data_IF_035260142284
#
_entry.id   IF_035260142284
#
_cell.length_a   1.000
_cell.length_b   1.000
_cell.length_c   1.000
_cell.angle_alpha   90.00
_cell.angle_beta   90.00
_cell.angle_gamma   90.00
#
_symmetry.space_group_name_H-M   'P 1'
#
loop_
_entity.id
_entity.type
_entity.pdbx_description
1 polymer ?
#
# COMPACT_ATOMS: atom_id res chain seq x y z
N UNK A 1 10.48 -0.53 24.12
CA UNK A 1 10.06 -2.11 23.72
C UNK A 1 8.97 -2.30 23.11
N UNK A 2 9.49 -3.42 21.67
CA UNK A 2 8.40 -3.47 21.01
C UNK A 2 8.40 -4.72 21.83
N UNK A 3 6.86 -5.73 21.55
CA UNK A 3 6.22 -6.36 22.31
C UNK A 3 6.45 -7.32 21.34
N UNK A 4 6.96 -8.78 21.94
CA UNK A 4 7.01 -10.29 21.45
C UNK A 4 5.59 -10.15 20.44
N UNK A 5 4.79 -9.65 20.57
CA UNK A 5 3.41 -10.13 19.49
C UNK A 5 3.77 -8.86 18.38
N UNK A 6 4.23 -8.01 18.66
CA UNK A 6 4.71 -6.82 17.85
C UNK A 6 5.79 -7.36 16.65
N UNK A 7 6.86 -7.99 17.65
CA UNK A 7 7.79 -9.34 16.85
C UNK A 7 7.50 -9.52 15.93
N UNK A 8 6.66 -10.60 15.87
CA UNK A 8 5.78 -11.54 15.70
C UNK A 8 5.23 -11.05 14.76
N UNK A 9 4.37 -9.81 14.44
CA UNK A 9 3.81 -9.69 13.52
C UNK A 9 4.07 -8.81 12.50
N UNK A 10 5.41 -8.72 12.51
CA UNK A 10 6.45 -8.40 12.22
C UNK A 10 7.61 -8.96 10.96
N UNK A 11 7.07 -10.38 11.58
CA UNK A 11 8.44 -11.41 10.77
C UNK A 11 7.93 -11.49 9.11
N UNK A 12 8.90 -11.60 8.11
CA UNK A 12 8.06 -11.24 6.45
C UNK A 12 8.43 -12.87 6.51
N UNK A 13 7.55 -12.96 5.26
CA UNK A 13 7.99 -13.54 4.26
C UNK A 13 9.10 -13.65 3.80
N UNK A 14 10.39 -13.95 3.44
CA UNK A 14 11.67 -13.87 3.03
C UNK A 14 11.61 -13.11 1.28
N UNK A 15 10.65 -14.30 0.66
CA UNK A 15 10.59 -13.94 -0.64
C UNK A 15 9.85 -11.91 -0.69
N UNK A 16 8.78 -11.89 0.31
CA UNK A 16 8.24 -10.86 0.08
C UNK A 16 9.23 -9.27 0.48
N UNK A 17 10.26 -9.47 1.20
CA UNK A 17 10.76 -8.36 1.24
C UNK A 17 12.42 -8.08 0.63
N UNK A 18 13.24 -9.08 -0.56
CA UNK A 18 13.62 -9.25 -0.80
C UNK A 18 14.44 -8.47 -1.90
N UNK A 19 13.70 -7.62 -2.45
CA UNK A 19 13.83 -7.05 -3.62
C UNK A 19 12.75 -5.65 -3.37
N UNK A 20 12.48 -4.22 -4.26
CA UNK A 20 11.71 -3.47 -4.27
C UNK A 20 10.99 -3.89 -5.03
N UNK A 21 10.81 -4.89 -6.00
CA UNK A 21 9.98 -5.20 -6.73
C UNK A 21 9.17 -6.39 -5.73
N UNK A 22 9.33 -7.45 -5.25
CA UNK A 22 9.16 -8.35 -4.18
C UNK A 22 8.42 -7.70 -3.27
N UNK A 23 8.68 -6.61 -2.50
CA UNK A 23 7.78 -5.63 -1.34
C UNK A 23 6.42 -5.15 -2.13
N UNK A 24 7.26 -4.49 -3.02
CA UNK A 24 5.50 -3.46 -3.75
C UNK A 24 4.38 -4.56 -4.01
N UNK A 25 4.87 -5.71 -4.90
CA UNK A 25 4.15 -7.05 -5.53
C UNK A 25 3.20 -7.21 -4.41
N UNK A 26 4.18 -7.61 -2.97
CA UNK A 26 3.43 -8.37 -1.71
C UNK A 26 2.24 -7.31 -1.39
N UNK A 27 2.49 -6.14 -1.14
CA UNK A 27 1.73 -5.12 -0.76
C UNK A 27 0.32 -5.03 -1.43
N UNK A 28 0.13 -5.27 -3.17
CA UNK A 28 -0.62 -5.34 -4.26
C UNK A 28 -1.80 -6.91 -3.78
N UNK A 29 -0.82 -7.28 -3.47
CA UNK A 29 -1.05 -8.68 -3.49
C UNK A 29 -1.77 -9.32 -2.04
N UNK A 30 -0.95 -8.92 -0.89
CA UNK A 30 -1.95 -8.79 0.43
C UNK A 30 -3.42 -7.63 0.70
N UNK A 31 -3.52 -6.75 -0.50
CA UNK A 31 -4.80 -6.10 -0.47
C UNK A 31 -5.72 -6.98 -1.24
N UNK A 32 -5.74 -7.30 -2.18
CA UNK A 32 -6.09 -8.12 -3.15
C UNK A 32 -7.28 -9.43 -2.80
N UNK A 33 -8.47 -9.36 -3.52
CA UNK A 33 -9.07 -10.88 -3.07
C UNK A 33 -10.31 -10.70 -3.14
N UNK A 34 -11.40 -11.51 -2.99
CA UNK A 34 -12.55 -11.12 -2.91
C UNK A 34 -13.19 -11.01 -1.52
N UNK A 35 -14.60 -10.57 -1.22
CA UNK A 35 -14.80 -10.02 -0.57
C UNK A 35 -14.66 -11.30 1.24
N UNK A 36 -14.06 -10.66 2.26
CA UNK A 36 -13.69 -11.37 2.96
C UNK A 36 -12.33 -10.95 4.13
N UNK A 37 -11.97 -11.57 4.18
CA UNK A 37 -10.60 -11.25 5.42
C UNK A 37 -9.66 -11.00 5.05
N UNK A 38 -8.04 -10.02 5.19
CA UNK A 38 -6.94 -10.10 4.33
C UNK A 38 -5.90 -10.58 5.24
N UNK A 39 -4.87 -11.27 4.88
CA UNK A 39 -3.75 -11.16 5.43
C UNK A 39 -3.58 -10.44 6.35
N UNK A 40 -3.83 -9.61 7.20
CA UNK A 40 -3.22 -8.23 7.58
C UNK A 40 -1.74 -8.71 8.05
N UNK A 41 -1.48 -9.69 8.72
CA UNK A 41 0.01 -9.95 8.94
C UNK A 41 1.19 -9.99 8.19
N UNK A 42 0.83 -10.30 7.09
CA UNK A 42 1.61 -10.17 6.39
C UNK A 42 1.74 -8.80 5.37
N UNK A 43 0.46 -8.18 5.22
CA UNK A 43 0.56 -6.51 5.23
C UNK A 43 1.68 -6.18 6.24
N UNK A 44 1.17 -5.89 7.68
CA UNK A 44 2.30 -5.39 8.77
C UNK A 44 3.59 -6.02 8.61
N UNK A 45 3.78 -6.82 8.04
CA UNK A 45 5.34 -7.32 7.74
C UNK A 45 5.96 -6.54 6.88
N UNK A 46 5.78 -6.09 5.87
CA UNK A 46 5.89 -5.25 4.63
C UNK A 46 6.44 -3.58 5.30
N UNK A 47 5.90 -2.67 6.81
CA UNK A 47 6.21 -1.70 6.79
C UNK A 47 7.45 -1.73 8.19
N UNK A 48 8.02 -0.86 8.23
CA UNK A 48 8.49 0.23 9.06
C UNK A 48 7.86 0.16 10.13
N UNK A 49 8.55 -0.51 11.35
CA UNK A 49 7.75 0.42 12.72
C UNK A 49 7.77 1.96 12.93
N UNK A 50 6.58 2.53 12.82
CA UNK A 50 6.37 3.75 12.72
C UNK A 50 5.93 4.53 11.25
N UNK A 51 5.97 3.46 10.66
CA UNK A 51 4.89 3.94 9.28
C UNK A 51 4.06 4.61 9.10
N UNK A 52 3.81 5.75 7.82
CA UNK A 52 2.98 6.23 8.02
C UNK A 52 1.88 5.61 6.65
N UNK A 53 1.04 5.64 6.72
CA UNK A 53 -0.13 5.73 5.57
C UNK A 53 -0.91 6.82 5.36
N UNK A 54 -0.63 7.58 4.21
CA UNK A 54 -1.77 8.88 4.16
C UNK A 54 -2.70 8.79 2.19
N UNK A 55 -3.73 8.19 3.40
CA UNK A 55 -4.67 8.28 2.02
C UNK A 55 -5.48 9.98 1.97
N UNK A 56 -5.16 10.19 0.32
CA UNK A 56 -5.68 12.04 -0.32
C UNK A 56 -7.22 11.61 -0.87
N UNK A 57 -7.36 10.36 -1.73
CA UNK A 57 -8.96 10.41 -1.99
C UNK A 57 -9.80 10.91 -1.71
N UNK A 58 -10.65 10.42 -2.86
CA UNK A 58 -12.44 11.22 -2.54
C UNK A 58 -13.00 10.81 -1.46
N UNK A 59 -12.90 10.11 -0.46
CA UNK A 59 -13.33 9.79 0.71
C UNK A 59 -12.53 11.01 2.25
N UNK A 60 -12.00 11.33 1.87
CA UNK A 60 -10.90 12.06 3.29
C UNK A 60 -11.26 13.41 2.57
N UNK A 61 -11.18 13.46 1.48
CA UNK A 61 -11.61 14.90 1.01
C UNK A 61 -13.02 15.15 1.11
N UNK A 62 -14.05 14.28 0.91
CA UNK A 62 -15.83 14.90 1.50
C UNK A 62 -15.59 14.89 2.59
N UNK A 63 -15.08 14.52 3.74
CA UNK A 63 -15.15 14.79 5.00
C UNK A 63 -14.61 15.90 5.43
N UNK A 64 -13.47 16.50 4.25
CA UNK A 64 -12.48 17.55 4.67
C UNK A 64 -11.22 17.78 5.81
N UNK A 65 -10.33 16.32 5.79
CA UNK A 65 -9.47 16.16 6.53
C UNK A 65 -8.22 15.60 5.60
N UNK A 66 -7.16 15.26 6.25
CA UNK A 66 -6.24 14.13 6.00
C UNK A 66 -5.78 13.58 7.16
N UNK A 67 -6.20 11.77 6.90
CA UNK A 67 -5.22 10.73 7.99
C UNK A 67 -4.13 10.50 8.17
N UNK A 68 -3.33 10.74 8.82
CA UNK A 68 -1.58 10.82 8.40
C UNK A 68 -2.01 9.30 9.93
N UNK A 69 -1.97 8.08 9.43
CA UNK A 69 -2.25 6.84 10.07
C UNK A 69 -1.05 6.00 10.04
N UNK A 70 -1.23 5.15 10.93
CA UNK A 70 0.19 4.16 11.83
C UNK A 70 -0.83 2.73 10.77
N UNK A 71 -0.25 1.87 10.43
CA UNK A 71 -0.21 0.74 9.71
C UNK A 71 -1.97 -0.01 10.39
N UNK A 72 -1.90 -0.06 11.60
CA UNK A 72 -3.08 -0.95 12.56
C UNK A 72 -4.21 0.06 12.54
N UNK A 73 -3.60 1.34 12.52
CA UNK A 73 -4.89 2.48 12.38
C UNK A 73 -5.73 2.25 11.21
N UNK A 74 -5.10 2.59 9.76
CA UNK A 74 -5.43 2.07 8.52
C UNK A 74 -5.85 0.55 8.21
N UNK A 75 -5.50 -0.07 9.37
CA UNK A 75 -6.25 -1.59 9.15
C UNK A 75 -7.77 -1.27 9.74
N UNK A 76 -7.68 -0.92 10.52
CA UNK A 76 -8.83 -1.06 11.66
C UNK A 76 -10.18 0.13 10.90
N UNK A 77 -9.84 1.05 10.07
CA UNK A 77 -10.40 1.82 9.19
C UNK A 77 -10.83 0.81 7.88
N UNK A 78 -10.06 -0.05 7.35
CA UNK A 78 -10.22 -0.22 6.16
C UNK A 78 -11.56 -1.92 6.13
N UNK A 79 -10.78 -2.39 7.24
CA UNK A 79 -10.93 -3.73 7.63
C UNK A 79 -12.44 -4.34 7.28
N UNK A 80 -13.20 -3.98 7.91
CA UNK A 80 -14.88 -3.84 7.81
C UNK A 80 -15.17 -3.65 6.19
N UNK A 81 -14.77 -2.76 4.92
CA UNK A 81 -14.93 -2.64 4.10
C UNK A 81 -14.62 -3.71 3.29
N UNK A 82 -13.37 -4.24 3.31
CA UNK A 82 -12.88 -5.15 2.81
C UNK A 82 -13.54 -6.95 2.98
N UNK A 83 -14.28 -6.57 4.51
CA UNK A 83 -14.77 -8.10 4.45
C UNK A 83 -16.16 -7.86 3.90
N UNK A 84 -16.88 -6.83 3.60
CA UNK A 84 -18.00 -6.96 3.24
C UNK A 84 -17.99 -6.69 1.46
N UNK A 85 -16.65 -6.31 0.70
CA UNK A 85 -16.65 -6.26 -0.70
C UNK A 85 -15.00 -6.46 -1.12
N UNK A 86 -15.48 -7.44 -2.15
CA UNK A 86 -14.00 -7.24 -2.99
C UNK A 86 -13.15 -6.92 -3.38
N UNK A 87 -11.87 -6.71 -3.19
CA UNK A 87 -11.04 -5.46 -3.98
C UNK A 87 -9.74 -6.25 -4.98
N UNK A 88 -9.88 -5.65 -5.65
CA UNK A 88 -8.61 -5.99 -6.54
C UNK A 88 -7.81 -4.99 -6.95
N UNK A 89 -6.66 -4.67 -6.72
CA UNK A 89 -5.67 -3.40 -7.24
C UNK A 89 -4.42 -4.55 -7.75
N UNK A 90 -3.75 -3.79 -8.68
CA UNK A 90 -1.89 -4.02 -9.31
C UNK A 90 -1.68 -3.01 -9.51
N UNK A 91 -0.39 -2.78 -9.68
CA UNK A 91 0.21 -1.93 -10.62
C UNK A 91 0.15 -2.61 -11.56
N UNK A 92 0.30 -1.11 -12.65
CA UNK A 92 0.11 -1.14 -13.66
C UNK A 92 1.29 -0.11 -14.54
N UNK A 93 2.05 0.40 -13.63
CA UNK A 93 3.29 1.51 -14.00
C UNK A 93 4.01 1.82 -12.89
N UNK A 94 5.60 1.76 -12.97
CA UNK A 94 6.54 2.30 -12.16
C UNK A 94 7.03 3.39 -12.37
N UNK A 95 7.88 4.10 -11.52
CA UNK A 95 8.99 5.04 -11.29
C UNK A 95 9.07 5.31 -10.36
N UNK A 96 10.59 5.26 -10.24
CA UNK A 96 11.41 5.17 -8.94
C UNK A 96 13.11 5.58 -9.08
N UNK A 97 13.13 6.30 -8.19
CA UNK A 97 14.49 7.17 -8.01
C UNK A 97 15.40 6.40 -7.08
N UNK A 98 16.62 5.95 -7.09
CA UNK A 98 17.64 5.22 -6.13
C UNK A 98 18.37 5.91 -5.78
N UNK A 99 18.53 6.00 -4.62
CA UNK A 99 20.11 6.38 -4.08
C UNK A 99 20.25 5.34 -2.48
N UNK A 100 21.45 4.53 -2.71
CA UNK A 100 22.07 3.57 -2.10
C UNK A 100 20.63 2.64 -1.29
N UNK A 101 20.45 2.89 -0.27
CA UNK A 101 19.39 2.10 0.12
C UNK A 101 18.16 2.97 0.68
N UNK A 102 17.77 3.40 0.23
CA UNK A 102 16.85 4.38 -0.78
C UNK A 102 16.36 4.61 -1.68
N UNK A 103 14.85 4.42 -1.92
CA UNK A 103 14.00 4.47 -3.33
C UNK A 103 12.77 5.41 -2.93
N UNK A 104 12.14 6.42 -3.69
CA UNK A 104 11.50 6.92 -3.78
C UNK A 104 10.57 6.50 -5.17
N UNK A 105 9.35 6.02 -4.76
CA UNK A 105 9.00 4.91 -5.98
C UNK A 105 7.26 5.94 -6.00
N UNK A 106 6.61 5.88 -7.21
CA UNK A 106 5.47 6.27 -7.60
C UNK A 106 5.01 4.91 -9.05
N UNK A 107 4.22 4.43 -8.35
CA UNK A 107 3.60 3.10 -8.34
C UNK A 107 1.99 3.29 -8.31
N UNK A 108 1.82 3.40 -10.23
CA UNK A 108 0.77 3.92 -10.79
C UNK A 108 -0.64 2.46 -10.48
N UNK A 109 -1.51 2.48 -9.70
CA UNK A 109 -2.40 1.60 -9.79
C UNK A 109 -3.69 1.59 -10.45
N UNK A 110 -4.19 -0.02 -10.35
CA UNK A 110 -5.82 0.00 -10.94
C UNK A 110 -6.39 -1.13 -10.14
N UNK A 111 -7.47 -0.34 -9.66
CA UNK A 111 -8.23 -0.90 -8.55
C UNK A 111 -9.64 -1.31 -9.06
N UNK A 112 -10.17 -2.09 -8.50
CA UNK A 112 -11.50 -2.47 -8.94
C UNK A 112 -12.23 -3.84 -8.22
N UNK A 113 -13.52 -3.74 -8.18
CA UNK A 113 -14.15 -4.95 -7.09
C UNK A 113 -14.49 -6.41 -7.85
N UNK A 114 -14.09 -6.17 -9.37
CA UNK A 114 -14.50 -6.99 -10.38
C UNK A 114 -12.75 -6.64 -10.96
N UNK A 115 -12.03 -8.19 -11.06
CA UNK A 115 -11.04 -7.89 -12.20
C UNK A 115 -10.77 -8.10 -13.34
N UNK A 116 -12.30 -8.28 -13.90
CA UNK A 116 -12.65 -8.25 -15.25
C UNK A 116 -13.63 -7.21 -15.48
N UNK A 117 -14.16 -6.69 -14.59
CA UNK A 117 -15.06 -5.49 -14.91
C UNK A 117 -14.63 -3.93 -15.67
N UNK A 118 -15.48 -3.61 -15.91
CA UNK A 118 -14.72 -2.31 -16.99
C UNK A 118 -14.34 -1.18 -15.95
N UNK A 119 -15.17 -1.43 -14.60
CA UNK A 119 -15.27 0.23 -13.88
C UNK A 119 -14.05 -0.39 -12.83
N UNK A 120 -13.04 0.75 -13.04
CA UNK A 120 -11.53 0.55 -12.75
C UNK A 120 -11.48 2.06 -12.09
N UNK A 121 -10.72 2.14 -10.92
CA UNK A 121 -9.89 3.13 -10.80
C UNK A 121 -8.92 3.43 -10.54
N UNK A 122 -7.66 3.90 -11.10
CA UNK A 122 -7.14 4.05 -10.94
C UNK A 122 -6.45 5.62 -10.13
N UNK A 123 -5.04 5.38 -9.70
CA UNK A 123 -4.47 6.14 -8.94
C UNK A 123 -3.01 5.81 -8.82
N UNK A 124 -2.47 6.72 -8.14
CA UNK A 124 -1.03 6.36 -7.70
C UNK A 124 -0.80 6.48 -6.37
N UNK A 125 0.16 5.18 -6.19
CA UNK A 125 0.94 5.49 -4.27
C UNK A 125 2.13 5.95 -4.68
N UNK A 126 2.48 6.59 -3.57
CA UNK A 126 4.07 7.86 -3.55
C UNK A 126 4.49 6.70 -2.17
N UNK A 127 5.65 5.63 -2.93
CA UNK A 127 6.07 5.07 -1.89
C UNK A 127 7.61 5.66 -1.35
N UNK A 128 8.03 5.43 -0.27
CA UNK A 128 9.40 5.53 0.29
C UNK A 128 9.71 4.25 0.66
N UNK A 129 10.78 3.45 0.39
CA UNK A 129 11.67 2.08 0.27
C UNK A 129 13.15 2.43 1.19
N UNK A 130 13.04 1.74 2.59
CA UNK A 130 14.24 1.89 2.45
C UNK A 130 14.91 0.18 2.66
N UNK A 131 16.48 0.32 2.53
CA UNK A 131 16.98 -1.05 2.79
C UNK A 131 18.18 -1.15 3.95
N UNK A 132 17.40 -2.22 5.14
CA UNK A 132 18.04 -2.13 6.37
C UNK A 132 17.72 -3.74 7.00
N UNK A 133 18.62 -3.92 7.30
CA UNK A 133 18.61 -4.98 8.39
C UNK A 133 18.22 -6.32 7.79
N UNK A 134 18.94 -6.42 6.19
CA UNK A 134 19.25 -7.55 5.19
C UNK A 134 17.59 -7.28 4.54
N UNK A 135 16.79 -6.30 4.68
CA UNK A 135 15.84 -6.70 3.68
C UNK A 135 15.33 -5.55 3.34
N UNK A 136 14.16 -5.14 2.77
CA UNK A 136 13.50 -3.97 1.84
C UNK A 136 12.20 -3.95 3.29
N UNK A 137 11.90 -2.17 3.41
CA UNK A 137 10.80 -1.93 4.40
C UNK A 137 10.12 -0.79 3.30
N UNK A 138 8.92 -1.01 3.65
CA UNK A 138 8.06 0.50 3.55
C UNK A 138 8.14 1.21 4.89
N UNK A 139 8.93 2.69 4.56
CA UNK A 139 8.80 3.98 5.55
C UNK A 139 7.28 4.74 5.60
N UNK A 140 6.93 4.76 3.84
CA UNK A 140 5.70 5.77 3.86
C UNK A 140 5.46 5.71 2.94
N UNK A 141 3.71 5.97 2.78
CA UNK A 141 3.00 5.80 1.68
C UNK A 141 2.03 6.54 1.60
N UNK A 142 1.45 7.21 0.67
CA UNK A 142 0.45 8.17 0.53
C UNK A 142 0.35 8.04 -0.55
N UNK A 143 -1.29 8.02 -1.18
CA UNK A 143 -2.51 7.74 -2.56
C UNK A 143 -3.41 8.85 -2.49
N UNK A 144 -3.48 8.93 -3.89
CA UNK A 144 -4.81 9.28 -4.54
C UNK A 144 -5.03 8.90 -5.86
N UNK A 145 -6.18 8.83 -5.63
CA UNK A 145 -7.38 8.80 -6.94
C UNK A 145 -6.62 9.45 -7.83
N UNK A 146 -6.97 9.58 -9.35
CA UNK A 146 -7.28 9.87 -10.32
C UNK A 146 -8.43 10.45 -10.97
N UNK A 147 -8.59 11.67 -11.08
CA UNK A 147 -10.17 12.57 -11.21
C UNK A 147 -10.15 13.31 -12.37
N UNK A 148 -11.25 14.30 -12.99
CA UNK A 148 -10.87 15.02 -14.02
C UNK A 148 -10.16 16.01 -14.24
N UNK A 149 -10.04 16.14 -12.53
CA UNK A 149 -9.34 17.18 -11.89
C UNK A 149 -8.04 17.43 -11.71
N UNK A 150 -7.30 16.03 -11.51
CA UNK A 150 -6.11 15.18 -11.14
C UNK A 150 -6.21 14.00 -12.45
N UNK A 151 -5.81 14.54 -13.66
CA UNK A 151 -4.63 13.19 -14.38
C UNK A 151 -4.25 12.83 -14.23
N UNK A 152 -3.47 11.26 -14.29
CA UNK A 152 -2.25 10.65 -14.20
C UNK A 152 -1.86 10.92 -15.10
N UNK A 153 -0.53 11.87 -14.93
CA UNK A 153 0.29 12.59 -16.09
C UNK A 153 0.81 11.43 -16.90
N UNK A 154 1.18 11.99 -18.52
CA UNK A 154 1.67 10.61 -19.67
C UNK A 154 2.38 9.53 -19.65
N UNK A 155 3.84 10.29 -18.12
CA UNK A 155 4.94 9.49 -17.86
C UNK A 155 4.77 8.77 -16.73
N UNK A 156 3.43 8.53 -16.17
CA UNK A 156 2.89 7.60 -15.16
C UNK A 156 1.96 6.55 -15.35
#
# INVERSE_FOLDING_TARGET
>A
MTSMTDQAARKPRAEDVASPDAIIKAVYEALSGPAGKRNWQRLRSLYLPGARLIPIGNRVQAEGRTDVMSVDEWIDDISAYFEEHPFYIREIQRHADRFGDMIQVFSTYEASSDPEGEKKTRGIRAMQLLHRDDRWWIVNVMWDNETRKNPIPGEF
#
